data_IF_894131244875
#
_entry.id   IF_894131244875
#
_cell.length_a   1.000
_cell.length_b   1.000
_cell.length_c   1.000
_cell.angle_alpha   90.00
_cell.angle_beta   90.00
_cell.angle_gamma   90.00
#
_symmetry.space_group_name_H-M   'P 1'
#
loop_
_entity.id
_entity.type
_entity.pdbx_description
1 polymer ?
#
# COMPACT_ATOMS: atom_id res chain seq x y z
N UNK A 1 10.88 -17.89 -16.49
CA UNK A 1 9.14 -17.97 -15.87
C UNK A 1 8.71 -16.65 -16.32
N UNK A 2 7.68 -16.90 -17.14
CA UNK A 2 6.58 -16.12 -17.99
C UNK A 2 6.28 -15.00 -17.21
N UNK A 3 6.72 -13.87 -17.73
CA UNK A 3 5.36 -12.51 -17.54
C UNK A 3 4.28 -12.36 -17.67
N UNK A 4 3.98 -13.30 -18.23
CA UNK A 4 2.43 -13.17 -18.86
C UNK A 4 1.13 -12.64 -18.11
N UNK A 5 1.43 -12.24 -16.74
CA UNK A 5 0.10 -11.35 -16.19
C UNK A 5 0.84 -9.51 -15.55
N UNK A 6 1.63 -9.41 -16.32
CA UNK A 6 2.17 -8.15 -16.32
C UNK A 6 1.62 -7.38 -17.06
N UNK A 7 0.68 -6.90 -17.30
CA UNK A 7 -0.14 -6.06 -18.30
C UNK A 7 -0.70 -4.77 -18.16
N UNK A 8 -0.24 -4.05 -19.41
CA UNK A 8 -0.97 -2.60 -19.02
C UNK A 8 -2.25 -2.68 -18.55
N UNK A 9 -3.47 -3.67 -18.83
CA UNK A 9 -4.48 -3.64 -18.34
C UNK A 9 -4.52 -3.87 -17.04
N UNK A 10 -3.93 -5.25 -16.43
CA UNK A 10 -3.72 -5.57 -15.07
C UNK A 10 -3.35 -4.00 -13.97
N UNK A 11 -2.34 -3.87 -14.64
CA UNK A 11 -1.49 -2.85 -14.03
C UNK A 11 -2.73 -1.35 -13.82
N UNK A 12 -3.15 -1.36 -14.95
CA UNK A 12 -4.69 0.00 -14.43
C UNK A 12 -5.54 -0.38 -13.70
N UNK A 13 -6.15 -1.74 -13.67
CA UNK A 13 -6.52 -2.09 -12.66
C UNK A 13 -6.15 -2.02 -11.24
N UNK A 14 -5.17 -2.42 -11.30
CA UNK A 14 -4.37 -2.28 -9.74
C UNK A 14 -4.29 -1.07 -8.82
N UNK A 15 -3.66 -0.17 -10.52
CA UNK A 15 -3.93 1.28 -10.02
C UNK A 15 -5.05 2.01 -9.41
N UNK A 16 -6.22 2.04 -10.37
CA UNK A 16 -7.21 2.47 -10.00
C UNK A 16 -7.49 2.06 -8.68
N UNK A 17 -7.84 0.53 -8.22
CA UNK A 17 -8.22 -0.20 -6.51
C UNK A 17 -7.77 0.42 -5.77
N UNK A 18 -5.89 0.31 -5.90
CA UNK A 18 -4.90 1.06 -4.78
C UNK A 18 -5.56 2.53 -4.79
N UNK A 19 -6.02 3.18 -5.57
CA UNK A 19 -6.25 4.50 -5.48
C UNK A 19 -7.55 4.86 -4.93
N UNK A 20 -9.03 3.82 -5.20
CA UNK A 20 -10.01 3.76 -4.59
C UNK A 20 -10.05 3.45 -3.10
N UNK A 21 -9.04 2.56 -2.91
CA UNK A 21 -8.57 1.76 -1.56
C UNK A 21 -8.22 3.07 -0.43
N UNK A 22 -7.24 4.01 -1.03
CA UNK A 22 -6.47 4.88 -0.36
C UNK A 22 -7.82 6.11 -0.58
N UNK A 23 -8.27 6.33 -0.99
CA UNK A 23 -9.27 7.60 -0.71
C UNK A 23 -10.31 7.69 0.28
N UNK A 24 -10.63 6.49 -0.06
CA UNK A 24 -11.64 6.14 1.26
C UNK A 24 -11.44 5.93 2.48
N UNK A 25 -10.31 5.51 2.57
CA UNK A 25 -9.76 5.50 3.68
C UNK A 25 -9.04 6.26 4.35
N UNK A 26 -8.75 7.76 4.12
CA UNK A 26 -8.43 8.81 3.64
C UNK A 26 -9.86 9.63 4.22
N UNK A 27 -11.03 9.28 3.77
CA UNK A 27 -12.02 9.74 3.87
C UNK A 27 -12.37 9.27 5.41
N UNK A 28 -12.67 8.29 5.49
CA UNK A 28 -12.62 7.74 6.79
C UNK A 28 -12.06 8.10 7.95
N UNK A 29 -10.89 8.43 7.31
CA UNK A 29 -9.99 8.98 8.64
C UNK A 29 -10.60 10.44 9.15
N UNK A 30 -10.40 11.47 8.42
CA UNK A 30 -11.57 12.87 8.19
C UNK A 30 -12.42 12.81 8.84
N UNK A 31 -13.85 11.90 8.66
CA UNK A 31 -14.75 12.03 9.80
C UNK A 31 -14.09 11.66 10.76
N UNK A 32 -13.43 10.36 11.13
CA UNK A 32 -13.21 10.26 12.55
C UNK A 32 -12.81 11.34 12.96
N UNK A 33 -11.54 11.84 12.56
CA UNK A 33 -11.30 12.76 13.20
C UNK A 33 -11.98 14.26 13.60
N UNK A 34 -12.60 14.51 12.74
CA UNK A 34 -14.26 15.53 12.72
C UNK A 34 -14.85 14.81 14.05
N UNK A 35 -15.33 13.72 13.87
CA UNK A 35 -16.27 13.15 15.81
C UNK A 35 -15.14 13.51 17.12
N UNK A 36 -13.78 13.47 17.15
CA UNK A 36 -12.92 13.80 17.84
C UNK A 36 -12.59 15.24 18.35
N UNK A 37 -13.17 16.00 17.60
CA UNK A 37 -13.16 17.38 17.64
C UNK A 37 -11.72 18.12 17.13
N UNK A 38 -10.87 16.92 15.90
CA UNK A 38 -9.56 17.27 15.99
C UNK A 38 -9.29 17.87 14.47
N UNK A 39 -8.56 18.55 13.58
CA UNK A 39 -8.87 19.08 12.53
C UNK A 39 -7.63 18.35 11.89
N UNK A 40 -7.28 18.72 10.46
CA UNK A 40 -6.04 17.90 9.81
C UNK A 40 -4.66 18.83 10.08
N UNK A 41 -5.23 20.24 10.09
CA UNK A 41 -3.61 20.66 10.53
C UNK A 41 -3.39 20.90 11.71
N UNK A 42 -4.24 21.11 12.90
CA UNK A 42 -3.88 20.97 13.92
C UNK A 42 -2.90 19.59 14.36
N UNK A 43 -3.05 18.46 13.41
CA UNK A 43 -2.70 17.34 13.30
C UNK A 43 -1.21 16.77 12.60
N UNK A 44 -0.65 17.82 11.49
CA UNK A 44 0.58 17.36 11.14
C UNK A 44 1.85 17.52 12.06
N UNK A 45 1.52 18.46 13.26
CA UNK A 45 2.60 18.16 14.39
C UNK A 45 2.61 16.96 15.26
N UNK A 46 1.28 16.50 15.23
CA UNK A 46 0.99 15.61 16.25
C UNK A 46 0.86 14.07 15.57
N UNK A 47 1.13 14.29 14.55
CA UNK A 47 1.09 13.02 13.55
C UNK A 47 2.36 12.55 13.25
N UNK A 48 3.15 13.84 13.15
CA UNK A 48 4.92 13.78 12.81
C UNK A 48 5.30 13.09 13.97
N UNK A 49 4.76 13.23 15.47
CA UNK A 49 5.32 12.76 16.49
C UNK A 49 4.61 11.23 16.53
N UNK A 50 3.90 10.94 15.63
CA UNK A 50 3.54 9.30 15.92
C UNK A 50 3.38 8.51 14.47
N UNK A 51 4.48 8.83 14.06
CA UNK A 51 5.34 7.99 12.65
C UNK A 51 4.97 6.50 13.40
N UNK A 52 3.92 5.68 12.51
CA UNK A 52 4.93 4.25 12.71
C UNK A 52 6.07 4.20 11.46
N UNK A 53 6.89 3.76 12.16
CA UNK A 53 8.40 3.34 11.42
C UNK A 53 7.84 2.11 11.13
N UNK A 54 7.51 1.43 10.34
CA UNK A 54 6.75 0.32 9.74
C UNK A 54 7.67 -0.39 8.96
N UNK A 55 8.82 -1.19 9.10
CA UNK A 55 9.78 -1.66 8.06
C UNK A 55 9.28 -2.53 7.43
N UNK A 56 9.38 -2.27 6.11
CA UNK A 56 8.14 -2.93 4.95
C UNK A 56 9.74 -2.72 3.12
N UNK A 57 9.19 -3.69 2.42
CA UNK A 57 10.27 -3.48 1.25
C UNK A 57 10.19 -2.56 0.60
N UNK A 58 9.15 -1.56 0.60
CA UNK A 58 8.95 -0.21 0.00
C UNK A 58 9.36 0.72 0.85
N UNK A 59 10.06 0.93 1.85
CA UNK A 59 10.35 1.86 2.96
C UNK A 59 11.92 1.80 2.39
N UNK A 60 12.56 1.07 1.79
CA UNK A 60 14.46 0.93 1.37
C UNK A 60 14.22 1.74 0.37
N UNK A 61 13.88 2.85 -0.45
CA UNK A 61 13.71 3.67 -1.55
C UNK A 61 13.79 4.95 -1.53
N UNK A 62 13.49 5.73 -0.37
CA UNK A 62 13.56 7.29 0.25
C UNK A 62 14.96 7.76 0.01
N UNK A 63 15.79 7.10 -0.60
CA UNK A 63 17.29 8.08 -1.06
C UNK A 63 17.58 8.02 -2.38
N UNK A 64 17.27 8.50 -2.93
CA UNK A 64 17.70 9.05 -4.43
C UNK A 64 18.75 8.53 -5.27
N UNK A 65 18.26 6.99 -5.22
CA UNK A 65 18.98 6.08 -5.33
C UNK A 65 17.35 4.93 -6.21
N UNK A 66 17.18 5.65 -7.13
CA UNK A 66 16.33 4.61 -8.58
C UNK A 66 17.00 3.68 -8.66
N UNK A 67 17.27 2.64 -8.28
CA UNK A 67 17.42 1.15 -8.56
C UNK A 67 15.91 1.19 -9.86
N UNK A 68 16.91 0.51 -11.13
CA UNK A 68 15.83 0.73 -11.89
C UNK A 68 15.51 -1.23 -11.88
N UNK A 69 14.48 -1.24 -10.56
CA UNK A 69 14.04 -2.69 -10.48
C UNK A 69 13.56 -2.94 -11.84
N UNK A 70 13.55 -4.64 -11.86
CA UNK A 70 12.69 -4.94 -12.92
C UNK A 70 11.28 -5.17 -12.52
N UNK A 71 10.32 -5.20 -13.25
CA UNK A 71 8.79 -5.41 -13.06
C UNK A 71 8.54 -6.66 -12.21
N UNK A 72 9.59 -7.43 -12.38
CA UNK A 72 9.03 -8.77 -11.41
C UNK A 72 9.45 -8.53 -9.91
N UNK A 73 10.94 -7.93 -9.49
CA UNK A 73 10.99 -7.50 -8.67
C UNK A 73 10.51 -6.00 -8.01
N UNK A 74 9.77 -5.49 -8.34
CA UNK A 74 8.74 -4.40 -8.09
C UNK A 74 7.58 -4.65 -7.85
N UNK A 75 6.70 -5.68 -8.15
CA UNK A 75 5.44 -6.53 -7.91
C UNK A 75 6.03 -7.13 -6.94
N UNK A 76 7.51 -7.80 -6.22
CA UNK A 76 7.58 -8.86 -5.39
C UNK A 76 7.05 -7.87 -4.41
N UNK A 77 7.72 -6.29 -4.06
CA UNK A 77 8.18 -5.33 -2.83
C UNK A 77 6.82 -4.86 -2.56
N UNK A 78 6.10 -4.38 -4.09
CA UNK A 78 4.37 -4.58 -3.43
C UNK A 78 3.84 -5.33 -2.81
N UNK A 79 3.76 -6.82 -3.41
CA UNK A 79 3.03 -7.99 -2.55
C UNK A 79 3.81 -7.83 -1.14
N UNK A 80 4.68 -8.03 -0.98
CA UNK A 80 5.47 -8.37 -0.44
C UNK A 80 4.84 -6.96 1.45
N UNK A 81 4.78 -5.97 1.12
CA UNK A 81 4.48 -4.55 1.92
C UNK A 81 3.04 -4.58 1.89
N UNK A 82 1.75 -5.14 0.87
CA UNK A 82 0.59 -5.10 1.03
C UNK A 82 0.44 -6.53 2.08
N UNK A 83 0.73 -7.65 2.08
CA UNK A 83 1.29 -9.08 2.56
C UNK A 83 1.46 -8.07 4.45
N UNK A 84 2.57 -7.66 4.40
CA UNK A 84 3.14 -7.17 6.35
C UNK A 84 2.08 -5.96 6.35
N UNK A 85 1.31 -5.36 5.70
CA UNK A 85 0.03 -3.97 5.77
C UNK A 85 -1.28 -4.88 6.12
N UNK A 86 -1.69 -6.04 5.61
CA UNK A 86 -2.78 -6.72 5.86
C UNK A 86 -2.70 -7.21 7.30
N UNK A 87 -1.00 -8.04 7.39
CA UNK A 87 -1.19 -8.67 8.74
C UNK A 87 -0.97 -7.53 9.94
N UNK A 88 -0.89 -6.69 9.59
CA UNK A 88 -0.16 -5.23 10.90
C UNK A 88 -1.90 -5.33 11.17
N UNK A 89 -2.78 -4.60 10.20
CA UNK A 89 -4.32 -4.58 10.01
C UNK A 89 -4.59 -5.56 11.21
N UNK A 90 -4.99 -6.59 10.78
CA UNK A 90 -5.61 -7.84 11.84
C UNK A 90 -4.74 -7.44 12.71
N UNK A 91 -3.96 -7.62 13.25
CA UNK A 91 -3.46 -7.48 14.83
C UNK A 91 -3.52 -6.35 15.68
N UNK A 92 -4.02 -5.26 15.01
CA UNK A 92 -4.37 -3.81 15.49
C UNK A 92 -5.88 -4.27 16.68
N UNK A 93 -5.69 -3.90 17.45
CA UNK A 93 -7.06 -3.74 18.42
C UNK A 93 -7.40 -2.58 17.89
N UNK A 94 -8.23 -2.59 17.30
CA UNK A 94 -9.24 -1.36 16.84
C UNK A 94 -10.80 -1.13 18.28
N UNK A 95 -9.99 0.37 18.18
CA UNK A 95 -10.92 0.69 19.18
C UNK A 95 -12.57 0.59 18.53
N UNK A 96 -13.66 0.19 19.23
CA UNK A 96 -15.02 0.16 19.02
C UNK A 96 -15.84 1.22 18.33
N UNK A 97 -15.04 2.38 18.32
CA UNK A 97 -15.86 3.69 17.85
C UNK A 97 -15.43 4.12 16.58
N UNK A 98 -14.46 2.98 15.97
CA UNK A 98 -14.96 2.87 14.53
C UNK A 98 -14.73 1.59 13.81
N UNK A 99 -16.23 1.14 14.11
CA UNK A 99 -16.81 0.02 13.20
C UNK A 99 -16.34 0.05 11.44
N UNK A 100 -16.31 0.86 11.08
CA UNK A 100 -15.53 1.43 9.56
C UNK A 100 -14.26 0.41 9.07
N UNK A 101 -13.59 -0.04 10.03
CA UNK A 101 -12.07 -0.27 9.98
C UNK A 101 -11.76 -1.48 9.46
N UNK A 102 -13.35 -2.74 10.04
CA UNK A 102 -13.72 -4.19 8.78
C UNK A 102 -13.31 -3.81 7.42
N UNK A 103 -13.99 -3.15 7.15
CA UNK A 103 -13.91 -3.07 5.73
C UNK A 103 -12.44 -1.78 4.67
N UNK A 104 -11.73 -1.99 5.89
CA UNK A 104 -10.18 -1.09 5.57
C UNK A 104 -9.07 -2.69 5.25
N UNK A 105 -9.25 -3.85 6.37
CA UNK A 105 -8.62 -4.90 6.01
C UNK A 105 -9.28 -5.38 4.72
N UNK A 106 -10.47 -6.12 4.10
CA UNK A 106 -10.94 -6.28 3.03
C UNK A 106 -10.29 -5.66 1.78
N UNK A 107 -10.51 -4.41 1.89
CA UNK A 107 -9.95 -3.48 0.54
C UNK A 107 -8.52 -3.62 1.08
N UNK A 108 -7.32 -3.90 1.58
CA UNK A 108 -6.45 -3.88 1.53
C UNK A 108 -5.82 -6.15 1.15
N UNK A 109 -6.40 -6.38 1.69
CA UNK A 109 -6.95 -7.63 1.15
C UNK A 109 -7.23 -7.83 -0.29
N UNK A 110 -8.17 -7.03 -0.96
CA UNK A 110 -8.12 -7.31 -2.27
C UNK A 110 -7.27 -6.67 -3.25
N UNK A 111 -6.27 -5.41 -3.00
CA UNK A 111 -5.06 -4.61 -3.14
C UNK A 111 -3.66 -6.02 -3.49
N UNK A 112 -3.91 -6.63 -2.03
CA UNK A 112 -3.05 -7.68 -2.34
C UNK A 112 -3.41 -9.09 -3.20
N UNK A 113 -4.72 -9.61 -3.35
CA UNK A 113 -4.83 -10.63 -4.25
C UNK A 113 -4.47 -10.09 -5.64
N UNK A 114 -4.82 -8.67 -5.91
CA UNK A 114 -4.75 -8.09 -7.08
C UNK A 114 -2.86 -8.26 -8.08
N UNK A 115 -2.11 -7.76 -6.52
CA UNK A 115 -1.11 -7.89 -6.35
C UNK A 115 -0.28 -9.41 -7.04
N UNK A 116 -0.91 -10.30 -6.19
CA UNK A 116 -0.37 -11.76 -6.48
C UNK A 116 -0.47 -12.39 -7.48
N UNK A 117 -1.94 -11.98 -8.11
CA UNK A 117 -2.55 -12.53 -9.40
C UNK A 117 -1.60 -11.87 -10.65
N UNK A 118 -0.88 -10.79 -10.53
CA UNK A 118 0.06 -10.44 -11.26
C UNK A 118 1.70 -11.32 -11.44
N UNK A 119 1.57 -11.99 -10.34
CA UNK A 119 2.69 -12.57 -10.19
C UNK A 119 2.50 -14.18 -10.24
N UNK A 120 1.50 -13.98 -10.72
CA UNK A 120 0.95 -15.77 -10.35
C UNK A 120 0.87 -16.96 -9.17
N UNK A 121 0.65 -16.12 -8.02
CA UNK A 121 0.76 -15.99 -6.90
C UNK A 121 -0.45 -16.35 -6.23
N UNK A 122 -0.96 -17.57 -5.06
CA UNK A 122 -1.86 -17.26 -4.76
C UNK A 122 -1.52 -17.20 -3.05
N UNK A 123 -2.82 -16.85 -2.24
CA UNK A 123 -2.37 -16.11 -0.92
C UNK A 123 -1.68 -17.17 -0.02
N UNK A 124 -2.62 -18.52 -0.08
CA UNK A 124 -2.33 -18.97 0.45
C UNK A 124 -0.56 -19.80 0.33
N UNK A 125 0.39 -19.26 -0.67
CA UNK A 125 1.56 -19.97 -1.16
C UNK A 125 2.30 -18.57 -0.61
N UNK A 126 2.36 -17.70 0.19
CA UNK A 126 3.08 -16.55 0.39
C UNK A 126 3.13 -16.29 2.07
N UNK A 127 4.28 -16.19 2.47
CA UNK A 127 3.92 -16.16 3.61
C UNK A 127 4.40 -14.70 4.19
N UNK A 128 4.33 -14.54 5.22
CA UNK A 128 4.51 -12.84 5.93
C UNK A 128 5.77 -12.76 6.21
N UNK A 129 6.48 -11.81 5.76
CA UNK A 129 7.93 -11.49 5.95
C UNK A 129 7.89 -11.01 7.27
N UNK A 130 8.99 -11.34 7.82
CA UNK A 130 9.18 -10.58 9.46
C UNK A 130 9.06 -9.16 9.49
N UNK A 131 8.23 -8.36 9.64
CA UNK A 131 8.54 -6.74 10.06
C UNK A 131 8.48 -6.31 11.37
N UNK A 132 9.18 -4.99 12.24
CA UNK A 132 8.80 -4.63 12.92
C UNK A 132 8.03 -3.24 12.83
N UNK A 133 7.19 -2.74 13.84
CA UNK A 133 6.56 -1.20 13.96
C UNK A 133 7.01 -0.40 15.39
N UNK A 134 6.87 0.53 15.35
CA UNK A 134 7.15 0.94 17.04
C UNK A 134 5.86 1.09 17.51
N UNK A 135 6.00 1.04 18.62
CA UNK A 135 4.11 0.45 19.58
C UNK A 135 4.15 1.41 20.32
N UNK A 136 4.71 2.63 20.62
CA UNK A 136 4.80 3.64 21.67
C UNK A 136 3.62 4.91 21.32
N UNK A 137 2.81 4.78 20.24
CA UNK A 137 1.89 5.44 20.14
C UNK A 137 0.44 5.61 20.59
N UNK A 138 0.16 6.41 20.98
CA UNK A 138 -1.34 6.68 21.95
C UNK A 138 -2.48 6.72 21.25
N UNK A 139 -2.52 6.10 20.14
CA UNK A 139 -3.72 5.80 19.01
C UNK A 139 -3.04 5.02 18.16
N UNK A 140 -2.72 4.03 18.53
CA UNK A 140 -2.39 2.73 17.75
C UNK A 140 -2.82 2.58 16.15
N UNK A 141 -4.56 3.30 16.10
CA UNK A 141 -5.37 2.72 15.47
C UNK A 141 -5.21 3.67 14.16
N UNK A 142 -5.01 5.20 14.87
CA UNK A 142 -5.08 6.34 13.82
C UNK A 142 -3.76 5.95 12.85
N UNK A 143 -2.77 5.71 13.78
CA UNK A 143 -1.24 5.68 13.03
C UNK A 143 -1.35 4.41 11.79
N UNK A 144 -1.50 3.26 12.92
CA UNK A 144 -1.93 2.24 11.21
C UNK A 144 -2.64 2.63 9.95
N UNK A 145 -3.80 3.60 10.34
CA UNK A 145 -4.60 3.97 9.14
C UNK A 145 -3.56 4.98 8.26
N UNK A 146 -2.94 6.15 9.03
CA UNK A 146 -1.98 6.63 8.34
C UNK A 146 -0.71 5.80 7.81
N UNK A 147 -0.10 4.96 7.80
CA UNK A 147 0.80 3.90 7.48
C UNK A 147 0.38 3.42 6.22
N UNK A 148 -1.04 2.73 6.40
CA UNK A 148 -1.64 2.27 4.75
C UNK A 148 -2.14 3.22 4.31
N UNK A 149 -2.60 4.43 4.32
CA UNK A 149 -2.48 5.78 3.14
C UNK A 149 -0.90 5.92 2.75
N UNK A 150 -0.09 6.16 3.32
CA UNK A 150 1.34 6.69 3.09
C UNK A 150 1.53 4.83 1.90
N UNK A 151 1.83 3.74 2.25
CA UNK A 151 1.92 2.88 1.83
C UNK A 151 1.26 2.44 0.17
N UNK A 152 -0.25 2.59 0.37
CA UNK A 152 -0.89 2.45 -0.98
C UNK A 152 -0.27 4.07 -1.94
N UNK A 153 -0.36 5.03 -1.33
CA UNK A 153 0.74 6.02 -2.14
C UNK A 153 1.80 5.56 -3.12
N UNK A 154 2.32 4.92 -2.23
CA UNK A 154 3.92 4.65 -2.81
C UNK A 154 3.58 3.17 -3.78
N UNK A 155 2.48 2.55 -3.61
CA UNK A 155 2.14 1.12 -4.62
C UNK A 155 1.60 2.05 -5.81
N UNK A 156 0.77 3.18 -6.08
CA UNK A 156 0.22 3.92 -6.55
C UNK A 156 1.48 3.90 -7.69
N UNK A 157 1.95 4.69 -7.01
CA UNK A 157 3.55 5.47 -7.88
C UNK A 157 4.07 4.46 -8.50
N UNK A 158 4.11 3.30 -7.61
CA UNK A 158 5.43 2.03 -8.44
C UNK A 158 4.20 1.32 -9.66
N UNK A 159 3.33 1.41 -9.60
CA UNK A 159 2.39 0.54 -10.80
C UNK A 159 2.26 1.61 -11.51
N UNK A 160 2.08 3.22 -11.88
CA UNK A 160 1.93 4.15 -12.78
C UNK A 160 3.52 4.60 -13.31
N UNK A 161 4.91 4.09 -12.78
CA UNK A 161 6.12 3.57 -13.07
C UNK A 161 5.96 2.77 -14.38
N UNK A 162 5.34 1.12 -13.95
CA UNK A 162 5.75 0.14 -14.15
C UNK A 162 4.58 0.11 -15.80
N UNK A 163 3.31 0.65 -15.80
CA UNK A 163 2.79 1.16 -16.92
C UNK A 163 3.58 2.16 -17.78
N UNK A 164 4.02 3.08 -16.74
CA UNK A 164 4.66 3.91 -18.01
C UNK A 164 6.17 3.23 -18.65
N UNK A 165 7.08 2.73 -18.66
CA UNK A 165 7.93 1.28 -19.03
C UNK A 165 7.46 0.79 -20.42
N UNK A 166 5.87 -0.05 -19.76
CA UNK A 166 5.54 -1.27 -20.71
C UNK A 166 4.92 -0.27 -21.89
N UNK A 167 4.51 1.07 -21.88
CA UNK A 167 4.28 2.14 -22.58
C UNK A 167 5.55 2.50 -23.86
N UNK A 168 6.39 2.89 -23.31
CA UNK A 168 7.14 2.78 -23.89
C UNK A 168 8.06 2.15 -24.56
N UNK A 169 8.23 0.65 -24.38
CA UNK A 169 8.83 -0.23 -24.79
C UNK A 169 7.61 -0.60 -26.04
N UNK A 170 6.31 -0.85 -25.81
CA UNK A 170 5.59 -0.71 -26.67
C UNK A 170 5.92 0.20 -28.21
N UNK A 171 6.27 1.55 -27.63
CA UNK A 171 6.30 2.11 -29.22
C UNK A 171 7.35 2.33 -29.76
N UNK A 172 8.73 1.69 -29.09
CA UNK A 172 9.90 1.48 -29.66
C UNK A 172 10.02 0.50 -30.71
N UNK A 173 9.24 -0.80 -30.57
CA UNK A 173 8.95 -2.02 -31.07
C UNK A 173 8.11 -2.07 -32.58
N UNK A 174 7.03 -0.81 -32.22
CA UNK A 174 6.38 -0.34 -33.53
C UNK A 174 7.06 0.32 -34.76
N UNK A 175 8.18 0.70 -34.42
CA UNK A 175 9.01 1.35 -35.28
C UNK A 175 10.45 0.57 -36.17
N UNK A 176 10.16 -0.11 -35.38
CA UNK A 176 11.46 -1.38 -35.86
C UNK A 176 10.63 -2.25 -37.20
#
# INVERSE_FOLDING_TARGET
>A
MSSHNITPLNLTNATITVKQTRDEIAALLAQYLERINKTYSDNEQFLIYQKLKLQHPLSDGDGDGDTDDSAEETLAKVSQSLLILFDLLKKVNWTPKVDNFTNIIEKVEHNLSKALEMRNLHFSAVETPPYTYNRVNINEDIVVIMETIAILNVVEAKYERLLGQLNCQSSVESQS
#
